data_IF_036861292200
#
_entry.id   IF_036861292200
#
_cell.length_a   1.000
_cell.length_b   1.000
_cell.length_c   1.000
_cell.angle_alpha   90.00
_cell.angle_beta   90.00
_cell.angle_gamma   90.00
#
_symmetry.space_group_name_H-M   'P 1'
#
loop_
_entity.id
_entity.type
_entity.pdbx_description
1 polymer ?
#
# COMPACT_ATOMS: atom_id res chain seq x y z
N UNK A 1 15.04 15.82 5.47
CA UNK A 1 15.34 14.57 6.15
C UNK A 1 13.69 13.79 6.04
N UNK A 2 12.63 14.19 5.91
CA UNK A 2 11.19 13.68 5.45
C UNK A 2 11.35 12.65 3.80
N UNK A 3 11.73 13.52 2.97
CA UNK A 3 12.38 12.83 1.37
C UNK A 3 13.09 11.38 1.43
N UNK A 4 14.41 11.56 2.05
CA UNK A 4 15.02 10.51 2.19
C UNK A 4 14.20 9.49 3.27
N UNK A 5 13.36 9.64 4.35
CA UNK A 5 12.74 8.70 4.89
C UNK A 5 11.73 7.80 4.29
N UNK A 6 10.91 8.39 3.13
CA UNK A 6 10.45 8.21 1.98
C UNK A 6 10.67 7.38 1.30
N UNK A 7 12.29 7.40 0.73
CA UNK A 7 12.96 6.87 -0.07
C UNK A 7 13.52 5.03 0.09
N UNK A 8 13.37 4.94 1.81
CA UNK A 8 14.21 4.30 2.05
C UNK A 8 13.03 3.59 2.79
N UNK A 9 11.69 3.48 2.49
CA UNK A 9 10.71 3.07 3.32
C UNK A 9 9.98 1.78 2.00
N UNK A 10 10.31 0.28 2.44
CA UNK A 10 9.91 -0.84 2.24
C UNK A 10 8.82 -1.01 3.11
N UNK A 11 7.25 -2.10 2.31
CA UNK A 11 7.02 -2.31 3.62
C UNK A 11 7.70 -3.61 4.03
N UNK A 12 7.76 -3.88 5.11
CA UNK A 12 8.02 -4.63 6.60
C UNK A 12 6.84 -6.24 6.56
N UNK A 13 7.92 -7.03 6.90
CA UNK A 13 6.96 -8.36 6.53
C UNK A 13 6.16 -8.63 7.56
N UNK A 14 5.67 -7.83 8.59
CA UNK A 14 4.67 -8.29 9.41
C UNK A 14 4.28 -7.04 9.88
N UNK A 15 4.11 -6.14 9.21
CA UNK A 15 2.81 -4.84 9.19
C UNK A 15 2.11 -5.05 7.87
N UNK A 16 0.29 -4.80 8.25
CA UNK A 16 -0.42 -4.72 8.07
C UNK A 16 -0.29 -3.84 6.44
N UNK A 17 -0.37 -4.37 5.73
CA UNK A 17 -0.43 -3.30 4.26
C UNK A 17 -1.06 -2.12 4.50
N UNK A 18 -2.40 -1.66 5.17
CA UNK A 18 -3.10 -0.52 5.06
C UNK A 18 -2.05 0.63 6.10
N UNK A 19 -1.46 -0.01 7.02
CA UNK A 19 -0.36 0.38 7.79
C UNK A 19 0.71 1.14 6.90
N UNK A 20 0.95 1.07 6.07
CA UNK A 20 2.53 1.07 5.46
C UNK A 20 1.56 2.55 4.58
N UNK A 21 0.79 2.21 4.11
CA UNK A 21 -0.31 3.06 2.58
C UNK A 21 -0.59 4.33 3.71
N UNK A 22 -1.03 4.11 4.73
CA UNK A 22 -1.26 5.13 5.50
C UNK A 22 -0.13 5.62 6.17
N UNK A 23 0.88 5.50 6.68
CA UNK A 23 2.06 6.37 6.77
C UNK A 23 2.75 6.73 5.84
N UNK A 24 2.76 6.22 4.43
CA UNK A 24 3.59 6.69 3.11
C UNK A 24 2.30 8.04 2.76
N UNK A 25 0.96 7.81 2.72
CA UNK A 25 0.36 9.13 2.71
C UNK A 25 0.75 9.99 3.72
N UNK A 26 0.79 9.94 5.03
CA UNK A 26 1.01 10.87 5.79
C UNK A 26 2.24 11.69 5.79
N UNK A 27 3.08 10.96 4.88
CA UNK A 27 3.92 11.28 4.76
C UNK A 27 4.70 12.22 3.54
N UNK A 28 3.98 12.11 2.35
CA UNK A 28 3.20 12.82 1.47
C UNK A 28 2.93 14.21 1.50
N UNK A 29 1.82 14.05 2.28
CA UNK A 29 0.55 15.21 2.84
C UNK A 29 2.15 15.69 3.64
N UNK A 30 2.74 15.50 4.37
CA UNK A 30 3.55 16.29 5.18
C UNK A 30 4.79 17.19 4.25
N UNK A 31 5.31 16.27 3.26
CA UNK A 31 6.51 17.19 2.16
C UNK A 31 5.53 18.00 1.69
N UNK A 32 4.22 17.56 0.88
CA UNK A 32 3.92 18.23 0.14
C UNK A 32 2.48 18.27 0.34
N UNK A 33 1.48 19.48 1.04
CA UNK A 33 0.46 19.08 1.21
C UNK A 33 -1.23 19.13 0.17
N UNK A 34 0.01 19.81 -1.30
CA UNK A 34 -1.02 19.87 -2.37
C UNK A 34 -0.40 18.65 -3.07
N UNK A 35 0.43 17.24 -2.88
CA UNK A 35 0.53 16.57 -3.59
C UNK A 35 -0.65 15.78 -4.34
N UNK A 36 -0.56 16.04 -5.70
CA UNK A 36 -1.26 14.89 -6.61
C UNK A 36 -1.66 13.33 -5.63
N UNK A 37 -2.93 12.87 -5.80
CA UNK A 37 -3.32 11.74 -5.42
C UNK A 37 -2.93 10.44 -5.92
N UNK A 38 -2.51 10.99 -7.64
CA UNK A 38 -2.08 10.09 -8.07
C UNK A 38 0.04 9.58 -8.12
N UNK A 39 0.50 10.68 -7.70
CA UNK A 39 2.14 10.33 -7.41
C UNK A 39 1.77 10.25 -5.80
N UNK A 40 0.68 10.18 -5.03
CA UNK A 40 0.74 9.28 -3.63
C UNK A 40 0.73 7.89 -3.82
N UNK A 41 -0.61 7.46 -5.02
CA UNK A 41 -0.47 5.91 -5.43
C UNK A 41 1.05 5.61 -5.84
N UNK A 42 1.37 6.07 -7.15
CA UNK A 42 2.25 5.65 -7.31
C UNK A 42 3.41 5.51 -5.99
N UNK A 43 3.74 6.39 -5.44
CA UNK A 43 4.55 6.14 -4.86
C UNK A 43 4.39 5.36 -3.43
N UNK A 44 3.04 4.52 -3.41
CA UNK A 44 2.48 3.82 -2.44
C UNK A 44 3.12 2.34 -2.95
N UNK A 45 2.69 2.38 -4.79
CA UNK A 45 2.59 1.40 -5.43
C UNK A 45 4.11 0.53 -5.60
N UNK A 46 5.09 1.55 -5.51
CA UNK A 46 6.31 1.47 -5.94
C UNK A 46 7.54 0.44 -4.89
N UNK A 47 6.79 0.68 -3.63
CA UNK A 47 7.97 0.32 -2.83
C UNK A 47 6.47 -0.53 -1.80
N UNK A 48 5.56 -1.18 -2.54
CA UNK A 48 4.56 -2.06 -1.40
C UNK A 48 5.18 -3.66 -2.13
N UNK A 49 5.00 -5.11 -1.66
CA UNK A 49 5.71 -5.84 -1.38
C UNK A 49 5.28 -6.42 -2.70
N UNK A 50 6.28 -7.35 -3.47
CA UNK A 50 6.07 -7.70 -5.18
C UNK A 50 4.49 -8.68 -5.15
N UNK A 51 4.59 -9.56 -4.20
CA UNK A 51 3.30 -10.23 -4.43
C UNK A 51 1.88 -9.60 -4.52
N UNK A 52 1.99 -8.54 -3.55
CA UNK A 52 0.89 -7.56 -3.34
C UNK A 52 0.35 -6.70 -4.75
N UNK A 53 2.01 -6.42 -5.53
CA UNK A 53 1.83 -5.13 -6.75
C UNK A 53 1.09 -6.25 -7.72
N UNK A 54 1.40 -7.66 -7.35
CA UNK A 54 1.14 -8.51 -8.40
C UNK A 54 -0.45 -8.64 -8.71
N UNK A 55 -0.76 -8.96 -7.63
CA UNK A 55 -2.26 -8.74 -7.32
C UNK A 55 -3.33 -7.49 -7.12
N UNK A 56 -2.78 -6.64 -7.11
CA UNK A 56 -3.41 -5.04 -6.93
C UNK A 56 -3.22 -4.23 -8.33
N UNK A 57 -2.23 -4.78 -8.76
CA UNK A 57 -2.15 -4.39 -10.56
C UNK A 57 -2.91 -4.49 -11.41
N UNK A 58 -3.32 -6.02 -11.76
CA UNK A 58 -3.96 -6.12 -12.06
C UNK A 58 -5.45 -6.14 -11.57
N UNK A 59 -5.90 -5.24 -10.78
CA UNK A 59 -7.16 -4.73 -10.40
C UNK A 59 -7.44 -3.76 -10.87
N UNK A 60 -8.70 -3.31 -11.84
CA UNK A 60 -9.00 -2.40 -12.39
C UNK A 60 -10.03 -1.18 -11.38
N UNK A 61 -9.73 -0.06 -11.12
CA UNK A 61 -10.27 0.84 -10.54
C UNK A 61 -9.05 0.96 -9.38
N UNK A 62 -7.61 1.32 -9.41
CA UNK A 62 -6.78 2.31 -8.08
C UNK A 62 -6.31 3.35 -8.75
N UNK A 63 -7.37 3.94 -9.48
CA UNK A 63 -7.26 5.41 -9.27
C UNK A 63 -7.43 6.56 -8.57
N UNK A 64 -7.57 6.05 -7.28
CA UNK A 64 -7.76 6.93 -6.40
C UNK A 64 -7.33 6.24 -5.13
N UNK A 65 -6.88 6.91 -4.02
CA UNK A 65 -5.89 6.29 -2.94
C UNK A 65 -7.26 5.65 -1.96
N UNK A 66 -8.87 5.67 -1.89
CA UNK A 66 -10.21 5.00 -1.23
C UNK A 66 -9.80 3.80 -2.36
N UNK A 67 -10.17 3.62 -3.30
CA UNK A 67 -10.12 2.77 -4.28
C UNK A 67 -8.98 1.43 -3.61
N UNK A 68 -7.44 2.33 -3.93
CA UNK A 68 -6.25 1.38 -3.73
C UNK A 68 -6.28 0.70 -2.28
N UNK A 69 -6.91 1.44 -1.04
CA UNK A 69 -7.23 1.20 0.14
C UNK A 69 -7.89 -0.10 0.01
N UNK A 70 -9.09 0.54 -0.06
CA UNK A 70 -10.66 -1.24 -0.43
C UNK A 70 -9.74 -2.15 -0.82
N UNK A 71 -9.22 -2.01 -2.20
CA UNK A 71 -8.60 -3.53 -2.60
C UNK A 71 -7.27 -3.85 -1.76
N UNK A 72 -6.64 -2.93 -1.23
CA UNK A 72 -5.98 -3.99 -0.62
C UNK A 72 -6.41 -4.61 0.90
N UNK A 73 -7.22 -4.22 1.48
CA UNK A 73 -7.97 -4.45 2.73
C UNK A 73 -8.58 -5.95 1.93
N UNK A 74 -9.37 -6.25 0.85
CA UNK A 74 -9.47 -7.41 0.54
C UNK A 74 -8.58 -8.06 0.17
N UNK A 75 -7.60 -7.92 -0.27
CA UNK A 75 -6.15 -8.81 -0.44
C UNK A 75 -5.99 -9.22 1.04
N UNK A 76 -5.77 -8.11 1.97
CA UNK A 76 -5.47 -8.86 3.76
C UNK A 76 -5.91 -9.79 3.96
N UNK A 77 -7.67 -9.50 3.35
CA UNK A 77 -8.39 -10.63 3.99
C UNK A 77 -8.69 -11.80 3.48
N UNK A 78 -8.23 -12.00 2.11
CA UNK A 78 -8.31 -13.02 1.35
C UNK A 78 -6.94 -13.72 1.58
N UNK A 79 -5.48 -13.16 2.24
CA UNK A 79 -4.83 -13.57 2.73
C UNK A 79 -4.60 -14.34 3.67
N UNK A 80 -5.39 -13.42 4.84
CA UNK A 80 -5.71 -13.94 6.23
C UNK A 80 -6.91 -15.41 6.17
N UNK A 81 -7.33 -15.86 5.06
CA UNK A 81 -8.85 -16.83 4.56
C UNK A 81 -7.99 -18.14 4.60
N UNK A 82 -6.93 -17.93 3.01
CA UNK A 82 -5.88 -18.86 3.02
C UNK A 82 -5.19 -19.51 3.58
N UNK A 83 -4.30 -18.75 4.61
CA UNK A 83 -3.50 -18.81 5.84
C UNK A 83 -4.29 -20.01 6.74
N UNK A 84 -5.32 -19.62 7.32
CA UNK A 84 -6.06 -20.29 8.30
C UNK A 84 -6.87 -21.48 7.45
N UNK A 85 -7.25 -21.81 6.42
CA UNK A 85 -7.57 -23.19 5.94
C UNK A 85 -5.64 -24.04 5.70
N UNK A 86 -4.95 -23.33 5.38
CA UNK A 86 -4.03 -24.28 4.99
C UNK A 86 -3.31 -24.95 6.63
N UNK A 87 -3.47 -23.83 7.71
CA UNK A 87 -2.97 -24.52 9.22
C UNK A 87 -4.00 -25.52 9.57
N UNK A 88 -5.31 -26.38 8.86
CA UNK A 88 -6.25 -27.53 9.36
C UNK A 88 -5.22 -28.17 8.43
#
# INVERSE_FOLDING_TARGET
MLKLLLQKRKQLDDKQTINYVNEIESLCKRINPTMPESEIIHTVMKDLKPNIIRQIGIMENNNTLKQLKDNLRKFDLIEFMIARELDQ
#
